data_IF_460654748402
#
_entry.id   IF_460654748402
#
_cell.length_a   1.000
_cell.length_b   1.000
_cell.length_c   1.000
_cell.angle_alpha   90.00
_cell.angle_beta   90.00
_cell.angle_gamma   90.00
#
_symmetry.space_group_name_H-M   'P 1'
#
loop_
_entity.id
_entity.type
_entity.pdbx_description
1 polymer ?
#
# COMPACT_ATOMS: atom_id res chain seq x y z
N UNK A 1 2.83 16.68 -17.03
CA UNK A 1 2.51 15.08 -16.74
C UNK A 1 1.89 15.28 -15.24
N UNK A 2 0.82 14.79 -14.96
CA UNK A 2 0.41 14.82 -13.45
C UNK A 2 0.36 12.92 -13.09
N UNK A 3 1.09 12.39 -12.24
CA UNK A 3 1.04 11.12 -12.24
C UNK A 3 0.38 11.29 -10.57
N UNK A 4 -0.88 11.24 -11.24
CA UNK A 4 -1.65 10.67 -9.47
C UNK A 4 -1.42 9.94 -8.71
N UNK A 5 -0.43 8.85 -8.92
CA UNK A 5 -0.51 7.16 -8.73
C UNK A 5 0.92 6.99 -8.23
N UNK A 6 1.75 6.59 -7.40
CA UNK A 6 2.92 6.18 -7.83
C UNK A 6 3.26 5.57 -8.39
N UNK A 7 4.13 5.14 -9.69
CA UNK A 7 4.33 4.16 -10.68
C UNK A 7 5.24 3.12 -10.32
N UNK A 8 4.66 1.56 -9.86
CA UNK A 8 5.32 0.84 -9.07
C UNK A 8 5.97 -0.21 -10.04
N UNK A 9 5.17 -0.79 -10.80
CA UNK A 9 5.50 -1.68 -12.35
C UNK A 9 5.35 -1.57 -13.66
N UNK A 10 5.81 -2.26 -14.31
CA UNK A 10 5.51 -1.90 -15.86
C UNK A 10 4.33 -2.42 -16.25
N UNK A 11 3.22 -3.11 -15.74
CA UNK A 11 2.27 -3.31 -16.02
C UNK A 11 0.92 -2.07 -15.47
N UNK A 12 1.35 -1.05 -14.90
CA UNK A 12 0.51 0.15 -14.74
C UNK A 12 1.12 1.07 -15.37
N UNK A 13 2.33 0.55 -16.65
CA UNK A 13 2.52 2.00 -17.52
C UNK A 13 2.05 0.93 -18.64
N UNK A 14 1.79 -0.25 -18.96
CA UNK A 14 0.86 -0.94 -20.24
C UNK A 14 2.11 -0.65 -21.80
N UNK A 15 1.79 -0.74 -22.52
CA UNK A 15 2.22 0.18 -23.52
C UNK A 15 2.80 1.29 -23.93
N UNK A 16 2.91 1.98 -22.82
CA UNK A 16 3.81 3.92 -22.97
C UNK A 16 4.92 3.55 -22.90
N UNK A 17 6.07 2.61 -22.99
CA UNK A 17 6.84 2.34 -22.68
C UNK A 17 7.12 1.89 -23.92
N UNK A 18 6.68 1.00 -24.61
CA UNK A 18 7.34 0.32 -25.64
C UNK A 18 6.89 1.49 -26.72
N UNK A 19 5.45 2.41 -26.41
CA UNK A 19 5.57 3.57 -27.73
C UNK A 19 6.40 5.14 -27.76
N UNK A 20 6.86 4.85 -26.53
CA UNK A 20 8.15 6.02 -25.99
C UNK A 20 9.08 5.74 -27.10
N UNK A 21 9.49 4.23 -27.43
CA UNK A 21 10.68 3.21 -27.88
C UNK A 21 10.33 4.00 -29.30
N UNK A 22 8.94 3.01 -30.07
CA UNK A 22 8.29 3.59 -31.52
C UNK A 22 8.40 5.06 -31.96
N UNK A 23 8.42 6.35 -31.01
CA UNK A 23 8.30 7.28 -31.41
C UNK A 23 9.81 8.07 -30.86
N UNK A 24 10.48 7.47 -30.90
CA UNK A 24 12.03 7.95 -30.53
C UNK A 24 12.06 8.73 -29.25
N UNK A 25 11.38 8.93 -28.70
CA UNK A 25 11.07 9.69 -26.87
C UNK A 25 12.33 9.68 -26.00
N UNK A 26 13.28 9.48 -26.36
CA UNK A 26 14.23 8.86 -24.73
C UNK A 26 14.34 9.50 -23.98
N UNK A 27 13.71 10.82 -23.88
CA UNK A 27 13.38 11.03 -22.30
C UNK A 27 12.35 10.78 -21.39
N UNK A 28 10.90 10.60 -22.54
CA UNK A 28 10.26 10.12 -21.80
C UNK A 28 10.21 9.07 -21.01
N UNK A 29 11.48 7.71 -22.03
CA UNK A 29 11.43 6.61 -21.79
C UNK A 29 12.36 6.58 -20.91
N UNK A 30 13.36 7.41 -20.56
CA UNK A 30 14.36 7.54 -19.53
C UNK A 30 13.81 7.90 -18.14
N UNK A 31 12.75 8.65 -18.12
CA UNK A 31 12.08 9.32 -16.98
C UNK A 31 11.04 7.97 -16.93
N UNK A 32 10.20 7.57 -17.69
CA UNK A 32 9.10 6.66 -17.26
C UNK A 32 9.97 5.18 -16.42
N UNK A 33 11.01 4.72 -17.17
CA UNK A 33 11.97 4.20 -16.28
C UNK A 33 12.65 4.35 -14.94
N UNK A 34 13.07 5.39 -14.46
CA UNK A 34 13.65 5.90 -13.32
C UNK A 34 12.47 6.07 -12.29
N UNK A 35 11.09 5.90 -12.65
CA UNK A 35 10.03 6.00 -11.88
C UNK A 35 9.65 4.53 -11.52
N UNK A 36 9.90 3.78 -11.75
CA UNK A 36 9.51 1.62 -12.11
C UNK A 36 10.56 1.46 -10.57
N UNK A 37 10.16 0.83 -9.85
CA UNK A 37 10.62 0.24 -8.59
C UNK A 37 11.60 -1.09 -9.71
N UNK A 38 12.81 -0.16 -8.71
CA UNK A 38 14.01 -1.74 -8.21
C UNK A 38 13.87 -2.61 -7.65
N UNK A 39 13.40 -3.25 -6.85
CA UNK A 39 12.67 -4.02 -6.20
C UNK A 39 12.17 -5.18 -6.93
N UNK A 40 12.99 -6.23 -6.48
CA UNK A 40 12.42 -7.70 -7.17
C UNK A 40 11.24 -7.85 -6.75
N UNK A 41 10.83 -8.03 -5.62
CA UNK A 41 9.56 -7.89 -5.07
C UNK A 41 8.59 -6.99 -5.56
N UNK A 42 8.01 -5.79 -6.51
CA UNK A 42 7.43 -5.24 -7.17
C UNK A 42 7.19 -6.00 -8.55
N UNK A 43 8.29 -6.89 -8.89
CA UNK A 43 7.77 -7.04 -10.17
C UNK A 43 6.25 -8.57 -10.29
N UNK A 44 5.69 -7.70 -11.28
CA UNK A 44 4.15 -7.89 -11.73
C UNK A 44 4.32 -9.49 -11.55
N UNK A 45 5.44 -10.45 -12.02
CA UNK A 45 5.48 -12.24 -11.51
C UNK A 45 5.47 -12.54 -10.64
N UNK A 46 5.78 -11.81 -9.51
CA UNK A 46 5.42 -12.23 -7.69
C UNK A 46 4.59 -11.89 -7.01
N UNK A 47 3.51 -11.26 -7.63
CA UNK A 47 2.49 -11.15 -6.47
C UNK A 47 1.43 -11.68 -6.63
N UNK A 48 1.56 -12.54 -5.44
CA UNK A 48 0.27 -13.40 -4.84
C UNK A 48 -0.21 -12.91 -4.27
N UNK A 49 -1.76 -13.46 -4.66
CA UNK A 49 -3.41 -13.24 -4.09
C UNK A 49 -2.81 -12.99 -2.64
N UNK A 50 -2.77 -12.16 -1.70
CA UNK A 50 -2.97 -12.15 -0.57
C UNK A 50 -4.33 -12.64 0.07
N UNK A 51 -3.90 -14.20 0.73
CA UNK A 51 -4.96 -14.44 1.07
C UNK A 51 -5.73 -13.79 2.63
N UNK A 52 -6.67 -13.85 2.44
CA UNK A 52 -7.62 -12.93 3.87
C UNK A 52 -6.89 -13.35 5.00
N UNK A 53 -7.12 -12.66 5.94
CA UNK A 53 -6.41 -12.49 7.17
C UNK A 53 -7.76 -13.51 8.34
N UNK A 54 -7.75 -14.31 8.20
CA UNK A 54 -8.62 -15.22 8.94
C UNK A 54 -9.37 -14.63 10.19
N UNK A 55 -8.04 -14.20 10.92
CA UNK A 55 -8.22 -13.20 12.20
C UNK A 55 -9.38 -11.90 12.18
N UNK A 56 -9.10 -11.05 11.07
CA UNK A 56 -9.87 -10.31 10.64
C UNK A 56 -11.86 -10.52 10.47
N UNK A 57 -11.03 -11.94 9.86
CA UNK A 57 -12.86 -12.56 9.69
C UNK A 57 -13.91 -13.30 10.84
N UNK A 58 -12.89 -13.19 12.09
CA UNK A 58 -13.52 -14.26 13.23
C UNK A 58 -13.44 -12.78 13.95
N UNK A 59 -12.79 -11.43 14.16
CA UNK A 59 -13.19 -10.40 14.75
C UNK A 59 -14.79 -10.01 14.69
N UNK A 60 -14.67 -10.09 13.13
CA UNK A 60 -16.64 -9.13 12.45
C UNK A 60 -17.52 -10.56 13.34
N UNK A 61 -17.22 -12.05 13.16
CA UNK A 61 -18.01 -12.69 13.19
C UNK A 61 -18.07 -13.14 15.34
N UNK A 62 -17.80 -12.55 15.48
CA UNK A 62 -18.04 -12.24 17.14
C UNK A 62 -18.05 -10.78 17.62
N UNK A 63 -18.45 -9.82 16.74
CA UNK A 63 -18.35 -8.87 17.17
C UNK A 63 -17.48 -8.46 18.11
N UNK A 64 -16.41 -8.26 18.19
CA UNK A 64 -15.18 -8.17 19.04
C UNK A 64 -14.50 -6.52 19.04
N UNK A 65 -14.44 -6.07 20.03
CA UNK A 65 -14.32 -4.49 20.28
C UNK A 65 -12.88 -4.60 19.34
N UNK A 66 -12.60 -3.36 18.65
CA UNK A 66 -11.34 -3.06 18.12
C UNK A 66 -9.93 -3.20 18.64
N UNK A 67 -9.33 -4.33 18.29
CA UNK A 67 -7.63 -4.32 18.75
C UNK A 67 -7.69 -3.10 19.29
N UNK A 68 -6.51 -2.76 20.35
CA UNK A 68 -6.01 -1.53 21.04
C UNK A 68 -4.84 -1.42 20.28
N UNK A 69 -4.88 -0.37 19.91
CA UNK A 69 -3.70 0.12 18.94
C UNK A 69 -2.83 0.52 20.02
N UNK A 70 -1.15 0.31 19.24
CA UNK A 70 0.26 -0.15 19.77
C UNK A 70 0.52 1.26 19.91
N UNK A 71 0.49 1.98 18.94
CA UNK A 71 1.12 2.84 18.34
C UNK A 71 0.17 4.15 17.69
N UNK A 72 -0.05 5.40 18.73
CA UNK A 72 -0.70 6.60 17.31
C UNK A 72 -0.01 6.97 17.16
N UNK A 73 0.17 7.83 15.46
CA UNK A 73 0.84 8.91 14.75
C UNK A 73 0.43 9.97 15.20
N UNK A 74 1.59 11.23 15.99
CA UNK A 74 0.83 12.70 16.85
C UNK A 74 0.58 13.56 15.28
N UNK A 75 1.11 12.94 14.01
CA UNK A 75 1.02 13.82 13.17
C UNK A 75 0.09 13.66 12.42
N UNK A 76 -0.83 13.14 12.70
CA UNK A 76 -2.17 12.36 12.19
C UNK A 76 -3.29 12.79 13.15
N UNK A 77 -3.39 12.25 14.02
CA UNK A 77 -4.34 12.29 15.29
C UNK A 77 -4.35 13.24 15.87
N UNK A 78 -4.95 14.01 16.07
CA UNK A 78 -5.63 15.46 16.64
C UNK A 78 -6.50 15.44 17.67
N UNK A 79 -6.48 14.05 18.23
CA UNK A 79 -7.54 13.84 19.30
C UNK A 79 -6.81 13.12 20.69
N UNK A 80 -5.92 14.00 21.49
CA UNK A 80 -6.08 13.31 22.59
C UNK A 80 -6.85 13.51 23.34
N UNK A 81 -7.41 12.18 24.19
CA UNK A 81 -8.67 11.96 24.71
C UNK A 81 -7.51 12.34 26.64
N UNK A 82 -8.78 13.27 26.75
CA UNK A 82 -8.63 13.78 28.70
C UNK A 82 -9.33 12.30 29.12
N UNK A 83 -8.11 11.50 30.26
CA UNK A 83 -8.58 10.92 30.59
C UNK A 83 -8.83 11.02 32.31
N UNK A 84 -8.30 12.40 32.44
CA UNK A 84 -7.80 13.19 34.10
C UNK A 84 -9.34 13.33 34.87
N UNK A 85 -9.88 13.87 33.18
CA UNK A 85 -11.45 14.24 34.08
C UNK A 85 -12.17 13.13 34.43
N UNK A 86 -12.47 11.88 33.46
CA UNK A 86 -12.98 10.33 34.07
C UNK A 86 -12.55 10.57 35.51
N UNK A 87 -11.18 9.98 35.38
CA UNK A 87 -10.33 9.47 36.67
C UNK A 87 -11.25 10.52 38.11
N UNK A 88 -11.32 11.64 37.91
CA UNK A 88 -11.46 12.87 38.46
C UNK A 88 -12.55 12.55 39.46
N UNK A 89 -14.34 12.79 38.29
CA UNK A 89 -15.10 12.65 38.21
C UNK A 89 -15.71 11.10 38.80
N UNK A 90 -15.37 10.37 38.56
CA UNK A 90 -16.31 8.90 38.59
C UNK A 90 -14.98 7.93 38.97
N UNK A 91 -13.63 8.04 39.43
CA UNK A 91 -12.87 6.80 39.91
C UNK A 91 -12.24 6.14 39.29
N UNK A 92 -11.36 4.95 39.55
CA UNK A 92 -10.81 4.43 39.03
C UNK A 92 -11.34 3.19 38.33
N UNK A 93 -12.17 2.66 38.42
CA UNK A 93 -13.24 1.64 37.80
C UNK A 93 -13.92 2.26 36.73
N UNK A 94 -14.39 3.39 36.64
CA UNK A 94 -14.94 3.89 35.27
C UNK A 94 -14.11 4.07 34.38
N UNK A 95 -12.83 4.67 35.02
CA UNK A 95 -11.61 4.56 33.58
C UNK A 95 -11.20 4.00 33.18
N UNK A 96 -11.17 2.42 33.95
CA UNK A 96 -10.65 0.92 33.38
C UNK A 96 -12.10 0.57 32.73
N UNK A 97 -13.57 1.10 33.06
CA UNK A 97 -14.00 0.48 32.17
C UNK A 97 -14.09 1.13 30.57
N UNK A 98 -14.16 2.53 30.83
CA UNK A 98 -13.75 3.58 29.60
C UNK A 98 -12.87 2.80 28.71
N UNK A 99 -11.48 2.59 29.87
CA UNK A 99 -10.39 2.07 28.98
C UNK A 99 -10.52 0.68 27.45
N UNK A 100 -11.47 0.01 28.34
CA UNK A 100 -11.79 -1.51 27.64
C UNK A 100 -12.76 -1.34 26.86
N UNK A 101 -13.54 -0.17 26.82
CA UNK A 101 -14.68 -0.03 26.10
C UNK A 101 -14.16 0.67 24.73
N UNK A 102 -13.05 1.29 25.10
CA UNK A 102 -12.55 2.40 23.85
C UNK A 102 -11.02 2.50 24.22
N UNK A 103 -9.91 1.55 23.75
CA UNK A 103 -8.99 1.04 23.96
C UNK A 103 -7.90 2.23 23.22
N UNK A 104 -7.43 2.83 23.96
CA UNK A 104 -6.73 3.89 23.27
C UNK A 104 -5.12 3.38 23.07
N UNK A 105 -4.37 4.29 22.40
CA UNK A 105 -2.84 3.77 22.02
C UNK A 105 -2.16 3.64 22.94
N UNK A 106 -1.37 2.60 23.29
CA UNK A 106 -0.32 2.39 24.16
C UNK A 106 0.46 3.75 24.17
N UNK A 107 1.30 3.91 23.09
CA UNK A 107 2.64 4.30 22.85
C UNK A 107 2.05 6.07 21.60
N UNK A 108 1.63 7.08 22.04
CA UNK A 108 1.62 8.63 21.54
C UNK A 108 3.27 8.89 20.72
N UNK A 109 3.19 8.76 19.30
CA UNK A 109 4.86 8.88 18.67
C UNK A 109 4.59 9.26 17.34
N UNK A 110 5.72 10.07 16.94
CA UNK A 110 5.74 10.03 15.17
C UNK A 110 5.75 8.77 14.84
N UNK A 111 4.65 8.17 13.71
CA UNK A 111 4.66 7.29 13.44
C UNK A 111 6.24 6.05 12.90
N UNK A 112 7.51 7.21 12.63
CA UNK A 112 8.86 6.81 13.08
C UNK A 112 10.10 7.08 14.32
N UNK A 113 10.77 5.87 14.20
CA UNK A 113 11.77 6.29 15.28
C UNK A 113 12.69 7.57 14.58
N UNK A 114 13.28 8.43 15.01
CA UNK A 114 14.21 9.53 14.82
C UNK A 114 14.61 8.81 13.44
N UNK A 115 15.96 7.83 13.93
CA UNK A 115 16.91 7.38 13.36
C UNK A 115 16.07 6.68 11.78
N UNK A 116 14.50 6.45 11.90
CA UNK A 116 14.18 5.39 10.64
C UNK A 116 13.82 6.91 9.89
N UNK A 117 13.32 8.15 10.21
CA UNK A 117 13.47 9.04 9.50
C UNK A 117 14.03 9.50 8.82
N UNK A 118 15.41 9.74 9.08
CA UNK A 118 16.76 9.80 8.65
C UNK A 118 17.09 9.03 7.47
N UNK A 119 17.02 7.57 8.12
CA UNK A 119 17.24 6.87 7.03
C UNK A 119 16.10 6.98 5.52
N UNK A 120 14.80 6.59 5.68
CA UNK A 120 13.86 7.05 4.97
C UNK A 120 13.86 8.37 4.02
N UNK A 121 14.12 9.68 4.74
CA UNK A 121 14.76 10.61 4.11
C UNK A 121 15.41 10.34 2.59
N UNK A 122 16.60 9.11 3.01
CA UNK A 122 17.53 9.50 2.04
C UNK A 122 16.51 8.10 0.63
N UNK A 123 15.43 7.40 0.76
CA UNK A 123 14.95 6.32 0.34
C UNK A 123 14.22 6.72 -0.41
N UNK A 124 14.07 6.29 -2.29
CA UNK A 124 12.96 6.31 -3.19
C UNK A 124 12.14 6.45 -2.52
N UNK A 125 10.65 7.73 -3.43
CA UNK A 125 9.18 7.46 -2.83
C UNK A 125 8.72 6.10 -2.46
N UNK A 126 8.73 4.49 -3.47
CA UNK A 126 8.34 3.72 -3.66
C UNK A 126 8.56 2.64 -1.90
N UNK A 127 10.20 3.16 -1.41
CA UNK A 127 10.75 2.72 -0.46
C UNK A 127 9.86 2.96 0.71
N UNK A 128 10.14 4.60 0.54
CA UNK A 128 9.20 5.31 2.06
C UNK A 128 7.37 5.06 1.76
N UNK A 129 6.69 4.70 0.86
CA UNK A 129 5.15 4.90 0.79
C UNK A 129 5.24 3.10 0.82
N UNK A 130 5.96 1.85 0.99
CA UNK A 130 5.95 0.62 1.36
C UNK A 130 6.11 0.50 3.24
N UNK A 131 7.16 1.24 3.37
CA UNK A 131 7.50 1.53 5.04
C UNK A 131 6.44 1.76 5.31
N UNK A 132 5.53 2.81 5.13
CA UNK A 132 4.06 3.24 5.32
C UNK A 132 2.63 2.42 5.40
N UNK A 133 2.72 1.25 4.98
CA UNK A 133 1.52 0.52 4.07
C UNK A 133 1.17 1.06 3.31
N UNK A 134 1.47 2.31 2.77
CA UNK A 134 0.95 3.10 1.97
C UNK A 134 0.88 2.65 0.55
N UNK A 135 1.46 1.74 0.05
CA UNK A 135 1.95 1.20 -1.19
C UNK A 135 0.43 0.95 -1.91
N UNK A 136 0.14 1.23 -3.21
CA UNK A 136 -1.02 0.91 -3.65
C UNK A 136 -0.91 -0.42 -4.09
N UNK A 137 -1.63 -1.44 -3.30
CA UNK A 137 -1.50 -2.56 -4.44
C UNK A 137 -1.39 -2.57 -6.07
N UNK A 138 -0.72 -2.91 -6.92
CA UNK A 138 -1.10 -2.66 -8.60
C UNK A 138 -1.94 -3.93 -8.50
N UNK A 139 -3.64 -3.32 -9.09
CA UNK A 139 -4.65 -4.14 -9.40
C UNK A 139 -4.23 -5.14 -11.07
N UNK A 140 -3.62 -5.93 -10.96
CA UNK A 140 -2.94 -6.19 -11.90
C UNK A 140 -4.15 -7.60 -12.15
N UNK A 141 -4.59 -7.17 -13.20
CA UNK A 141 -5.52 -7.96 -14.38
C UNK A 141 -4.70 -8.97 -15.35
N UNK A 142 -3.70 -9.97 -14.34
CA UNK A 142 -3.29 -10.97 -15.04
C UNK A 142 -3.91 -11.54 -16.07
N UNK A 143 -3.93 -11.16 -17.08
CA UNK A 143 -4.77 -11.96 -18.45
C UNK A 143 -4.41 -13.40 -18.27
N UNK A 144 -5.48 -14.97 -17.88
CA UNK A 144 -5.01 -16.07 -17.50
C UNK A 144 -4.01 -16.09 -19.19
N UNK A 145 -3.11 -17.26 -18.70
CA UNK A 145 -2.07 -17.85 -19.83
C UNK A 145 -2.45 -18.30 -20.43
N UNK A 146 -3.83 -18.90 -20.38
CA UNK A 146 -4.57 -19.38 -20.98
C UNK A 146 -5.56 -18.43 -22.30
N UNK A 147 -6.29 -17.65 -21.68
CA UNK A 147 -6.51 -16.64 -22.79
C UNK A 147 -5.38 -15.99 -23.39
N UNK A 148 -3.89 -15.84 -22.98
CA UNK A 148 -2.73 -15.40 -23.43
C UNK A 148 -2.51 -16.15 -24.80
N UNK A 149 -2.68 -17.86 -24.70
CA UNK A 149 -2.82 -18.03 -25.91
C UNK A 149 -3.55 -18.64 -26.87
N UNK A 150 -4.98 -18.28 -26.12
CA UNK A 150 -6.40 -18.22 -27.12
C UNK A 150 -5.83 -16.51 -28.32
N UNK A 151 -5.34 -15.53 -27.61
CA UNK A 151 -5.22 -14.35 -28.60
C UNK A 151 -3.83 -14.58 -29.20
N UNK A 152 -3.09 -15.08 -28.89
CA UNK A 152 -2.24 -14.88 -29.73
C UNK A 152 -2.09 -16.41 -31.14
N UNK A 153 -3.02 -17.68 -30.98
CA UNK A 153 -3.15 -18.25 -32.16
C UNK A 153 -4.26 -17.67 -32.77
N UNK A 154 -5.34 -16.21 -32.64
CA UNK A 154 -5.71 -15.90 -33.12
C UNK A 154 -5.53 -14.45 -33.95
N UNK A 155 -3.78 -14.01 -33.77
CA UNK A 155 -3.08 -13.40 -34.30
C UNK A 155 -2.37 -13.98 -35.30
N UNK A 156 -1.86 -15.06 -35.37
CA UNK A 156 -1.12 -15.75 -36.39
C UNK A 156 -1.36 -15.88 -37.78
N UNK A 157 -3.11 -16.02 -38.24
CA UNK A 157 -3.80 -15.60 -39.42
C UNK A 157 -3.72 -14.84 -39.90
N UNK A 158 -3.81 -13.56 -38.89
CA UNK A 158 -3.86 -12.48 -39.72
C UNK A 158 -2.53 -11.57 -40.19
N UNK A 159 -1.42 -12.11 -39.56
CA UNK A 159 0.08 -11.83 -39.42
C UNK A 159 0.40 -13.02 -40.95
N UNK A 160 -0.19 -13.83 -41.72
CA UNK A 160 -0.06 -14.57 -42.66
C UNK A 160 -0.66 -13.99 -43.60
N UNK A 161 -1.82 -12.89 -43.42
CA UNK A 161 -2.57 -12.42 -45.04
C UNK A 161 -1.73 -11.43 -44.72
N UNK A 162 -0.62 -10.22 -44.30
CA UNK A 162 -0.47 -9.37 -44.56
C UNK A 162 1.05 -9.50 -45.25
#
# INVERSE_FOLDING_TARGET
MQIDVPLINEAQIGSRLNAAIEHNRRGEFALLLSLLSADARDMAQFQWQKELDNAEKLQRQFELPPKQALVADLSTDNKVTDNSAVFAEQGARAFQLQQALRPEALVIRGGEPIAMAEALSNCDLTTRLRQRGQLPSPKMDVMHFADQLAIQRNLVPLLASA
#
